data_IF_421043311016
#
_entry.id   IF_421043311016
#
_cell.length_a   1.000
_cell.length_b   1.000
_cell.length_c   1.000
_cell.angle_alpha   90.00
_cell.angle_beta   90.00
_cell.angle_gamma   90.00
#
_symmetry.space_group_name_H-M   'P 1'
#
loop_
_entity.id
_entity.type
_entity.pdbx_description
1 polymer ?
#
# COMPACT_ATOMS: atom_id res chain seq x y z
N UNK A 1 7.04 -3.51 -7.15
CA UNK A 1 6.02 -2.65 -7.64
C UNK A 1 6.71 -1.47 -7.93
N UNK A 2 7.13 -0.24 -7.55
CA UNK A 2 7.29 0.82 -7.98
C UNK A 2 7.23 1.00 -9.22
N UNK A 3 8.16 0.49 -9.77
CA UNK A 3 8.20 0.30 -11.45
C UNK A 3 7.27 -0.26 -12.64
N UNK A 4 6.45 -0.73 -11.77
CA UNK A 4 5.77 -1.58 -12.61
C UNK A 4 4.81 0.20 -12.90
N UNK A 5 4.13 0.09 -11.50
CA UNK A 5 2.93 1.58 -11.23
C UNK A 5 3.76 2.54 -12.41
N UNK A 6 5.10 2.76 -12.72
CA UNK A 6 5.50 4.29 -12.97
C UNK A 6 5.87 3.69 -14.46
N UNK A 7 5.69 2.37 -15.21
CA UNK A 7 5.32 2.13 -16.34
C UNK A 7 3.75 1.93 -16.96
N UNK A 8 2.85 1.95 -15.96
CA UNK A 8 1.34 2.01 -16.78
C UNK A 8 0.95 2.88 -16.36
N UNK A 9 1.90 4.61 -15.78
CA UNK A 9 1.60 5.86 -15.88
C UNK A 9 1.99 6.37 -17.42
N UNK A 10 3.43 5.97 -17.46
CA UNK A 10 3.79 5.89 -18.61
C UNK A 10 2.94 5.79 -19.64
N UNK A 11 2.16 4.61 -19.75
CA UNK A 11 1.05 3.83 -20.52
C UNK A 11 0.05 5.08 -20.48
N UNK A 12 -0.82 5.61 -19.37
CA UNK A 12 -1.50 6.43 -19.18
C UNK A 12 -1.62 7.84 -19.74
N UNK A 13 -0.05 8.57 -20.21
CA UNK A 13 0.21 9.94 -20.20
C UNK A 13 0.87 9.80 -22.17
N UNK A 14 1.38 8.32 -22.63
CA UNK A 14 1.66 8.48 -24.18
C UNK A 14 1.24 7.54 -24.56
N UNK A 15 -0.04 7.05 -24.25
CA UNK A 15 -0.96 5.98 -24.49
C UNK A 15 -0.33 4.88 -25.74
N UNK A 16 1.38 4.77 -25.51
CA UNK A 16 2.20 3.88 -25.90
C UNK A 16 1.72 2.50 -25.40
N UNK A 17 1.19 1.77 -26.13
CA UNK A 17 0.78 0.30 -25.93
C UNK A 17 2.14 -0.53 -25.38
N UNK A 18 3.19 -0.44 -25.90
CA UNK A 18 4.38 -0.90 -25.08
C UNK A 18 5.06 -0.80 -23.82
N UNK A 19 4.42 0.50 -23.20
CA UNK A 19 4.36 0.48 -21.62
C UNK A 19 3.34 -0.54 -21.33
N UNK A 20 2.24 -0.01 -21.58
CA UNK A 20 1.26 -1.31 -21.31
C UNK A 20 1.33 -3.03 -21.38
N UNK A 21 2.07 -3.22 -22.19
CA UNK A 21 2.66 -4.52 -22.31
C UNK A 21 3.50 -4.96 -21.01
N UNK A 22 4.63 -4.28 -21.10
CA UNK A 22 4.90 -4.12 -20.07
C UNK A 22 5.05 -4.42 -18.47
N UNK A 23 3.91 -3.22 -18.28
CA UNK A 23 2.87 -3.52 -16.59
C UNK A 23 2.66 -4.38 -17.32
N UNK A 24 1.77 -5.07 -18.09
CA UNK A 24 0.72 -6.08 -17.99
C UNK A 24 1.65 -7.48 -17.31
N UNK A 25 3.03 -7.41 -18.27
CA UNK A 25 4.02 -8.45 -17.88
C UNK A 25 4.19 -8.56 -16.26
N UNK A 26 4.44 -7.36 -15.85
CA UNK A 26 5.06 -7.02 -14.13
C UNK A 26 4.09 -7.49 -13.45
N UNK A 27 2.25 -7.00 -13.80
CA UNK A 27 1.34 -7.13 -12.92
C UNK A 27 1.31 -8.96 -12.81
N UNK A 28 1.16 -9.76 -13.93
CA UNK A 28 1.17 -11.50 -13.74
C UNK A 28 2.26 -11.75 -12.72
N UNK A 29 3.47 -11.19 -12.84
CA UNK A 29 4.91 -11.62 -12.11
C UNK A 29 4.84 -11.31 -10.72
N UNK A 30 4.41 -10.72 -10.18
CA UNK A 30 4.34 -9.96 -8.83
C UNK A 30 3.27 -10.51 -8.23
N UNK A 31 3.72 -11.40 -7.11
CA UNK A 31 2.47 -11.96 -6.11
C UNK A 31 2.93 -11.36 -4.89
N UNK A 32 1.89 -11.62 -3.80
CA UNK A 32 2.53 -11.25 -2.34
C UNK A 32 3.66 -11.96 -2.09
N UNK A 33 3.84 -13.44 -2.91
CA UNK A 33 4.78 -14.44 -2.52
C UNK A 33 6.26 -13.96 -3.02
N UNK A 34 6.28 -13.02 -4.33
CA UNK A 34 7.22 -12.21 -4.57
C UNK A 34 8.29 -11.14 -3.52
N UNK A 35 7.40 -10.84 -2.67
CA UNK A 35 7.52 -9.98 -1.61
C UNK A 35 7.97 -10.80 0.04
N UNK A 36 7.93 -11.97 0.23
CA UNK A 36 9.10 -12.55 1.28
C UNK A 36 10.47 -12.26 0.71
N UNK A 37 10.95 -12.06 1.82
CA UNK A 37 12.59 -11.95 1.88
C UNK A 37 13.17 -13.20 2.53
N UNK A 38 13.65 -13.69 1.66
CA UNK A 38 14.20 -15.64 1.76
C UNK A 38 13.48 -16.08 1.82
N UNK A 39 13.57 -17.44 1.89
CA UNK A 39 12.85 -18.63 2.03
C UNK A 39 11.48 -18.54 3.17
N UNK A 40 11.89 -17.90 4.05
CA UNK A 40 10.87 -17.37 5.30
C UNK A 40 10.88 -15.89 6.13
N UNK A 41 11.36 -14.95 5.70
CA UNK A 41 11.78 -14.04 5.97
C UNK A 41 10.45 -13.39 6.18
N UNK A 42 10.31 -12.19 6.35
CA UNK A 42 9.16 -11.16 6.82
C UNK A 42 8.60 -10.76 5.57
N UNK A 43 7.41 -10.31 5.53
CA UNK A 43 6.59 -9.46 4.07
C UNK A 43 6.58 -8.41 5.01
N UNK A 44 6.99 -7.15 4.64
CA UNK A 44 6.48 -5.66 5.23
C UNK A 44 5.18 -5.18 3.84
N UNK A 45 4.30 -4.37 4.98
CA UNK A 45 3.37 -4.06 4.44
C UNK A 45 3.94 -2.84 3.61
N UNK A 46 4.94 -2.04 3.53
CA UNK A 46 4.88 -1.22 2.33
C UNK A 46 5.44 -1.67 0.86
N UNK A 47 5.54 -2.63 1.06
CA UNK A 47 6.22 -3.49 -0.60
C UNK A 47 4.98 -4.07 -1.11
N UNK A 48 3.65 -4.38 -0.33
CA UNK A 48 2.26 -4.99 -0.36
C UNK A 48 1.49 -3.47 -1.14
N UNK A 49 1.67 -2.91 -0.04
CA UNK A 49 1.43 -1.41 0.07
C UNK A 49 1.24 -0.68 -1.71
N UNK A 50 2.52 -0.73 -2.04
CA UNK A 50 3.24 -0.29 -3.48
C UNK A 50 2.51 -1.59 -4.50
N UNK A 51 2.71 -2.97 -4.52
CA UNK A 51 1.64 -3.93 -5.13
C UNK A 51 0.04 -3.70 -5.02
N UNK A 52 -0.31 -3.20 -4.51
CA UNK A 52 -1.38 -3.22 -4.33
C UNK A 52 -2.00 -1.58 -5.24
N UNK A 53 -1.22 -0.57 -5.08
CA UNK A 53 -1.52 0.79 -5.45
C UNK A 53 -1.21 -0.02 -7.02
N UNK A 54 -0.03 -0.73 -7.23
CA UNK A 54 0.12 -0.67 -8.82
C UNK A 54 -0.82 -1.65 -9.17
N UNK A 55 -1.29 -2.70 -8.43
CA UNK A 55 -2.04 -3.80 -9.11
C UNK A 55 -4.02 -2.83 -9.39
N UNK A 56 -3.93 -1.84 -8.22
CA UNK A 56 -5.43 -1.33 -8.36
C UNK A 56 -5.40 0.02 -9.32
N UNK A 57 -3.90 0.56 -9.48
CA UNK A 57 -4.66 1.28 -10.87
C UNK A 57 -4.89 1.01 -12.03
N UNK A 58 -4.86 -0.50 -12.07
CA UNK A 58 -5.24 -1.58 -13.04
C UNK A 58 -6.01 -1.69 -13.16
N UNK A 59 -6.76 -1.57 -11.76
CA UNK A 59 -8.23 -2.62 -11.73
C UNK A 59 -8.01 -3.94 -10.89
N UNK A 60 -7.03 -3.97 -10.54
CA UNK A 60 -6.95 -5.86 -9.91
C UNK A 60 -6.60 -5.11 -8.40
N UNK A 61 -6.09 -6.98 -8.07
CA UNK A 61 -5.22 -6.52 -6.96
C UNK A 61 -6.00 -6.88 -5.38
N UNK A 62 -7.55 -7.31 -5.74
CA UNK A 62 -8.51 -7.97 -4.82
C UNK A 62 -7.96 -8.77 -3.83
N UNK A 63 -7.50 -9.78 -4.42
CA UNK A 63 -6.66 -10.73 -3.77
C UNK A 63 -5.10 -10.62 -2.74
N UNK A 64 -4.82 -9.26 -3.03
CA UNK A 64 -3.41 -8.34 -2.11
C UNK A 64 -3.78 -7.72 -0.98
N UNK A 65 -5.17 -7.20 -1.14
CA UNK A 65 -6.17 -6.32 -0.25
C UNK A 65 -6.11 -7.46 0.51
N UNK A 66 -7.20 -8.92 -0.17
CA UNK A 66 -7.43 -9.82 1.12
C UNK A 66 -6.24 -10.31 2.37
N UNK A 67 -6.03 -10.26 1.33
CA UNK A 67 -4.02 -11.03 1.96
C UNK A 67 -3.86 -9.76 3.21
N UNK A 68 -3.64 -9.03 2.99
CA UNK A 68 -3.38 -7.45 3.82
C UNK A 68 -4.50 -7.53 5.09
N UNK A 69 -5.67 -7.33 4.51
CA UNK A 69 -6.54 -7.16 5.94
C UNK A 69 -6.91 -9.11 6.46
N UNK A 70 -6.08 -9.54 5.91
CA UNK A 70 -5.94 -10.56 7.05
C UNK A 70 -5.04 -10.68 7.88
N UNK A 71 -4.07 -10.53 7.20
CA UNK A 71 -2.32 -10.38 7.87
C UNK A 71 -1.92 -9.35 8.22
N UNK A 72 -1.97 -8.33 8.46
CA UNK A 72 -1.69 -6.89 8.71
C UNK A 72 -2.39 -6.28 9.71
N UNK A 73 -3.64 -5.95 9.58
CA UNK A 73 -5.08 -5.08 10.40
C UNK A 73 -4.63 -5.26 11.78
N UNK A 74 -4.69 -4.19 12.80
CA UNK A 74 -4.61 -4.37 13.39
C UNK A 74 -5.99 -3.18 14.18
N UNK A 75 -7.17 -3.34 13.67
CA UNK A 75 -8.13 -2.33 14.32
C UNK A 75 -8.50 -1.23 13.86
N UNK A 76 -7.37 -0.41 13.90
CA UNK A 76 -7.85 0.74 13.30
C UNK A 76 -6.53 1.16 12.06
N UNK A 77 -5.60 0.85 12.34
CA UNK A 77 -4.50 0.94 10.95
C UNK A 77 -3.45 -0.40 11.05
N UNK A 78 -2.63 -0.41 10.24
CA UNK A 78 -2.01 -1.76 9.95
C UNK A 78 -0.73 -1.90 9.87
N UNK A 79 -0.66 -2.84 10.64
CA UNK A 79 0.96 -2.91 11.23
C UNK A 79 2.21 -3.22 9.94
N UNK A 80 3.33 -2.63 10.02
CA UNK A 80 4.14 -3.06 9.11
C UNK A 80 5.15 -3.97 8.63
N UNK A 81 4.75 -5.38 9.39
CA UNK A 81 5.03 -6.64 9.19
C UNK A 81 3.43 -7.57 9.34
N UNK A 82 3.30 -8.61 9.68
CA UNK A 82 2.32 -9.47 9.65
C UNK A 82 2.00 -9.33 11.18
N UNK A 83 0.74 -9.41 11.78
CA UNK A 83 0.37 -9.22 12.71
C UNK A 83 0.77 -10.32 13.66
N UNK A 84 1.19 -11.94 13.25
CA UNK A 84 1.59 -12.61 14.39
C UNK A 84 2.99 -12.24 14.20
N UNK A 85 3.82 -12.20 13.21
CA UNK A 85 4.94 -11.74 13.55
C UNK A 85 5.48 -10.74 14.65
N UNK A 86 4.36 -9.80 14.26
CA UNK A 86 4.71 -8.07 15.17
C UNK A 86 4.41 -8.58 16.51
N UNK A 87 3.24 -9.87 17.22
CA UNK A 87 2.88 -9.80 17.97
C UNK A 87 4.05 -10.56 19.06
N UNK A 88 4.19 -11.86 18.30
CA UNK A 88 5.65 -12.69 18.80
C UNK A 88 6.96 -12.26 19.18
N UNK A 89 7.39 -10.98 18.19
CA UNK A 89 8.17 -10.31 18.70
C UNK A 89 7.84 -9.13 19.85
N UNK A 90 6.51 -9.15 20.59
CA UNK A 90 6.51 -7.44 20.46
C UNK A 90 6.56 -6.32 20.28
N UNK A 91 6.33 -6.44 18.66
CA UNK A 91 6.61 -4.98 18.26
C UNK A 91 5.25 -4.23 17.85
N UNK A 92 4.11 -4.64 18.76
CA UNK A 92 2.73 -3.71 18.31
C UNK A 92 2.58 -3.04 18.49
N UNK A 93 3.77 -1.72 18.35
CA UNK A 93 3.29 -0.40 17.86
C UNK A 93 3.91 0.05 16.40
N UNK A 94 4.36 -0.89 15.49
CA UNK A 94 5.46 -0.32 14.73
C UNK A 94 4.17 -0.45 13.46
N UNK A 95 3.21 0.45 13.45
CA UNK A 95 2.00 1.30 12.40
C UNK A 95 3.07 1.94 12.06
N UNK A 96 3.32 2.02 10.79
CA UNK A 96 4.08 3.11 9.87
C UNK A 96 3.24 3.62 9.50
N UNK A 97 3.24 5.11 9.47
CA UNK A 97 2.32 6.34 8.91
C UNK A 97 2.51 5.95 7.01
N UNK A 98 3.61 5.87 6.76
CA UNK A 98 4.15 5.94 5.58
C UNK A 98 3.69 4.74 4.63
N UNK A 99 3.74 3.20 5.32
CA UNK A 99 3.38 1.87 4.53
C UNK A 99 1.68 2.25 4.85
N UNK A 100 1.41 2.80 5.71
CA UNK A 100 -0.21 3.05 6.05
C UNK A 100 -0.86 3.83 4.65
N UNK A 101 -0.40 4.67 4.57
CA UNK A 101 -0.58 5.98 3.41
C UNK A 101 -0.45 5.64 2.29
N UNK A 102 0.70 5.07 1.90
CA UNK A 102 -0.01 4.01 0.48
C UNK A 102 -0.41 3.29 0.26
N UNK A 103 -0.99 2.17 1.48
CA UNK A 103 -2.36 1.53 1.37
C UNK A 103 -2.97 2.73 0.69
N UNK A 104 -3.48 3.34 2.19
CA UNK A 104 -4.60 4.41 2.06
C UNK A 104 -5.04 5.19 0.30
N UNK A 105 -3.95 5.14 -0.20
CA UNK A 105 -3.74 5.77 -1.49
C UNK A 105 -4.06 4.66 -2.83
N UNK A 106 -3.48 3.35 -2.16
CA UNK A 106 -4.34 2.12 -2.99
C UNK A 106 -5.65 1.73 -2.98
N UNK A 107 -6.23 2.15 -1.82
CA UNK A 107 -7.37 2.08 -1.50
C UNK A 107 -8.36 2.84 -2.01
N UNK A 108 -8.00 3.91 -2.75
CA UNK A 108 -8.83 5.30 -2.67
C UNK A 108 -8.99 5.11 -4.41
N UNK A 109 -7.93 4.37 -5.02
CA UNK A 109 -7.72 4.22 -6.49
C UNK A 109 -8.99 2.38 -6.52
N UNK A 110 -8.99 2.01 -5.68
CA UNK A 110 -9.86 0.53 -5.77
C UNK A 110 -11.15 1.29 -5.47
N UNK A 111 -11.25 2.57 -4.99
CA UNK A 111 -13.24 2.66 -4.51
C UNK A 111 -13.23 2.22 -2.87
N UNK A 112 -12.41 1.97 -2.06
CA UNK A 112 -12.60 1.67 -0.98
C UNK A 112 -12.26 2.66 0.26
N UNK A 113 -13.14 3.83 -0.05
CA UNK A 113 -12.92 5.41 0.43
C UNK A 113 -13.21 5.12 2.17
N UNK A 114 -14.20 4.22 2.49
CA UNK A 114 -14.33 4.57 3.81
C UNK A 114 -12.68 3.84 4.70
N UNK A 115 -12.21 2.72 4.00
CA UNK A 115 -10.92 2.10 4.35
C UNK A 115 -9.82 3.30 4.82
N UNK A 116 -9.97 3.70 3.76
CA UNK A 116 -8.76 4.59 3.33
C UNK A 116 -9.01 6.09 4.44
N UNK A 117 -10.29 6.29 4.98
CA UNK A 117 -10.24 7.60 5.50
C UNK A 117 -9.64 7.14 6.34
N UNK A 118 -10.74 5.75 7.32
CA UNK A 118 -10.11 5.05 9.09
C UNK A 118 -8.38 5.34 8.98
N UNK A 119 -8.11 5.06 7.46
CA UNK A 119 -6.54 5.43 8.19
C UNK A 119 -5.61 6.30 8.30
N UNK A 120 -6.50 7.50 7.65
CA UNK A 120 -6.40 8.78 7.60
C UNK A 120 -6.05 9.45 9.22
N UNK A 121 -7.55 9.20 9.72
CA UNK A 121 -7.82 9.56 10.88
C UNK A 121 -6.92 8.80 12.03
N UNK A 122 -6.56 7.82 12.18
CA UNK A 122 -5.80 6.90 12.83
C UNK A 122 -4.89 8.26 13.12
N UNK A 123 -3.97 8.36 12.09
CA UNK A 123 -3.09 8.91 12.20
C UNK A 123 -2.70 10.51 12.45
N UNK A 124 -4.46 11.05 11.92
CA UNK A 124 -4.44 12.84 12.83
C UNK A 124 -4.35 13.44 13.87
N UNK A 125 -4.99 11.78 14.72
CA UNK A 125 -5.76 11.82 15.87
C UNK A 125 -4.08 11.59 16.75
N UNK A 126 -2.99 11.02 16.15
CA UNK A 126 -1.53 10.40 16.56
C UNK A 126 -0.28 10.79 15.99
N UNK A 127 -0.77 11.90 15.37
CA UNK A 127 0.47 12.13 14.31
C UNK A 127 2.02 13.03 15.43
N UNK A 128 1.64 13.22 16.38
CA UNK A 128 2.69 13.55 17.24
C UNK A 128 3.57 12.88 17.78
N UNK A 129 2.81 11.31 17.94
CA UNK A 129 3.86 9.93 18.30
C UNK A 129 4.48 9.86 17.55
N UNK A 130 4.34 9.96 15.89
CA UNK A 130 5.87 9.24 14.75
C UNK A 130 6.67 10.14 14.43
N UNK A 131 7.62 10.04 14.86
CA UNK A 131 8.67 11.28 14.48
C UNK A 131 9.18 11.22 13.21
N UNK A 132 9.34 9.86 12.45
CA UNK A 132 9.80 9.73 10.78
C UNK A 132 8.85 9.10 9.91
N UNK A 133 8.62 10.12 9.42
CA UNK A 133 7.74 9.81 8.40
C UNK A 133 8.17 10.64 6.91
N UNK A 134 7.61 9.91 5.67
CA UNK A 134 7.22 10.52 4.55
C UNK A 134 5.98 11.55 4.42
N UNK A 135 6.22 12.46 4.91
CA UNK A 135 5.10 13.49 4.57
C UNK A 135 4.53 13.96 3.49
N UNK A 136 5.40 13.84 2.38
CA UNK A 136 4.53 14.07 1.15
C UNK A 136 3.58 12.61 0.98
N UNK A 137 3.80 11.49 1.06
CA UNK A 137 2.97 10.47 1.11
C UNK A 137 1.67 10.51 1.87
N UNK A 138 1.89 10.98 3.35
CA UNK A 138 0.71 11.39 4.05
C UNK A 138 -0.14 12.14 3.61
N UNK A 139 0.50 13.92 2.87
CA UNK A 139 0.21 15.04 2.29
C UNK A 139 -0.67 14.48 1.20
N UNK A 140 0.00 13.61 0.36
CA UNK A 140 -0.86 13.26 -0.73
C UNK A 140 -2.41 12.61 -0.64
N UNK A 141 -1.90 12.01 0.19
CA UNK A 141 -3.21 11.21 0.83
C UNK A 141 -4.36 12.19 1.42
N UNK A 142 -4.41 13.33 2.17
CA UNK A 142 -4.81 13.90 3.02
C UNK A 142 -5.49 15.38 1.28
N UNK A 143 -4.71 15.35 0.27
CA UNK A 143 -5.29 15.71 -0.70
C UNK A 143 -6.33 15.19 -1.70
N UNK A 144 -5.90 13.65 -2.20
CA UNK A 144 -6.86 13.09 -2.47
C UNK A 144 -8.25 12.77 -1.80
N UNK A 145 -8.12 12.64 -0.38
CA UNK A 145 -9.26 12.47 0.30
C UNK A 145 -10.33 13.88 0.50
N UNK A 146 -9.74 15.24 0.16
CA UNK A 146 -10.36 15.97 -0.16
C UNK A 146 -11.38 16.60 -1.24
N UNK A 147 -10.74 15.31 -2.49
CA UNK A 147 -10.97 16.10 -3.73
C UNK A 147 -9.95 17.09 -4.16
N UNK A 148 -8.51 17.55 -3.68
CA UNK A 148 -7.78 18.13 -4.29
C UNK A 148 -6.53 17.84 -5.00
N UNK A 149 -6.53 16.68 -5.97
CA UNK A 149 -5.90 15.88 -6.12
C UNK A 149 -6.24 15.25 -7.26
#
# INVERSE_FOLDING_TARGET
SKVGEAIYNLYLLLEDKTFLQVAEKLARNLTVKSHVIGENGPIFLQDLSYLLRFLGNMGRGNHVLDYIMENFYGGDAFFDTTKDHAMSQMIGRFKLIDSNSVLAQALLSMGKIDLAQRISEYFLDKFQEFAYFSQADYGSLLASLNGIA
#
